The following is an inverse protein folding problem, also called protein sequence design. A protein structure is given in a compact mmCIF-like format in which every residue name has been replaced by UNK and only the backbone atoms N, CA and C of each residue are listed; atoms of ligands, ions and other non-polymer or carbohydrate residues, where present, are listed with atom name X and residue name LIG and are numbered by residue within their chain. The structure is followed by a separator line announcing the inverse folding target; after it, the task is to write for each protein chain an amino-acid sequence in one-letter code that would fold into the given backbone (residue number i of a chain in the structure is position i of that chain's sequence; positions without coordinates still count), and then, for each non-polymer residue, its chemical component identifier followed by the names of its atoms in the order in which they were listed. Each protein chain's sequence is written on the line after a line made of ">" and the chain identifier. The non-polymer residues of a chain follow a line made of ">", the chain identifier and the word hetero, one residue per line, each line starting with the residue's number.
data_IF_951013343786
#
_entry.id   IF_951013343786
#
_cell.length_a   1.000
_cell.length_b   1.000
_cell.length_c   1.000
_cell.angle_alpha   90.00
_cell.angle_beta   90.00
_cell.angle_gamma   90.00
#
_symmetry.space_group_name_H-M   'P 1'
#
loop_
_entity.id
_entity.type
_entity.pdbx_description
1 polymer ?
#
# COMPACT_ATOMS: atom_id res chain seq x y z
N UNK A 1 29.28 -34.19 26.67
CA UNK A 1 30.17 -34.26 25.48
C UNK A 1 31.17 -33.36 25.58
N UNK A 2 32.56 -33.85 25.25
CA UNK A 2 34.02 -33.42 25.48
C UNK A 2 34.52 -32.37 24.01
N UNK A 3 34.62 -31.30 24.22
CA UNK A 3 35.29 -30.27 23.04
C UNK A 3 36.80 -30.86 22.91
N UNK A 4 37.03 -31.41 21.57
CA UNK A 4 38.40 -31.57 20.87
C UNK A 4 39.01 -30.60 20.78
N UNK A 5 40.11 -30.73 20.80
CA UNK A 5 41.16 -29.47 20.42
C UNK A 5 41.19 -29.89 18.86
N UNK A 6 41.47 -28.82 17.95
CA UNK A 6 41.54 -28.76 16.35
C UNK A 6 42.65 -29.48 15.72
N UNK A 7 43.41 -30.29 16.28
CA UNK A 7 44.30 -31.19 15.86
C UNK A 7 43.15 -32.59 14.83
N UNK A 8 42.42 -32.63 16.07
CA UNK A 8 41.23 -34.03 15.55
C UNK A 8 40.14 -33.86 14.86
N UNK A 9 39.80 -32.70 13.97
CA UNK A 9 39.24 -32.29 12.98
C UNK A 9 39.62 -31.27 11.78
N UNK A 10 38.97 -31.44 10.86
CA UNK A 10 39.23 -30.31 9.84
C UNK A 10 39.56 -28.69 10.27
N UNK A 11 39.93 -27.84 9.56
CA UNK A 11 40.54 -26.27 9.94
C UNK A 11 39.19 -25.73 9.68
N UNK A 12 38.11 -26.01 8.92
CA UNK A 12 36.67 -25.54 8.73
C UNK A 12 35.99 -25.90 9.69
N UNK A 13 36.20 -26.97 10.30
CA UNK A 13 34.74 -26.86 11.58
C UNK A 13 35.34 -26.27 12.65
N UNK A 14 36.35 -26.07 12.88
CA UNK A 14 36.95 -25.10 13.86
C UNK A 14 36.15 -23.59 13.58
N UNK A 15 36.82 -23.14 12.55
CA UNK A 15 36.27 -21.94 12.25
C UNK A 15 34.75 -21.37 12.39
N UNK A 16 33.98 -22.33 11.66
CA UNK A 16 32.49 -22.13 10.92
C UNK A 16 31.86 -23.23 12.01
N UNK A 17 32.22 -23.86 13.45
CA UNK A 17 31.65 -24.40 13.84
C UNK A 17 32.42 -25.06 15.09
N UNK A 18 32.31 -26.25 15.70
CA UNK A 18 32.73 -27.06 16.72
C UNK A 18 33.04 -28.25 16.74
N UNK A 19 34.42 -28.80 17.04
CA UNK A 19 34.56 -30.16 17.31
C UNK A 19 34.24 -30.86 18.57
N UNK A 20 33.56 -32.24 18.49
CA UNK A 20 32.55 -32.65 19.59
C UNK A 20 33.31 -34.27 19.27
N UNK A 21 33.80 -34.67 20.68
CA UNK A 21 33.58 -36.59 20.61
C UNK A 21 32.48 -37.23 20.80
N UNK A 22 31.56 -37.74 20.27
CA UNK A 22 30.84 -38.67 19.89
C UNK A 22 31.71 -40.60 20.04
N UNK A 23 30.38 -41.10 20.24
CA UNK A 23 30.54 -42.43 20.17
C UNK A 23 31.07 -43.40 19.25
N UNK A 24 30.61 -42.42 18.00
CA UNK A 24 31.32 -43.45 16.57
C UNK A 24 32.72 -42.05 16.35
N UNK A 25 33.21 -41.83 16.38
CA UNK A 25 34.14 -40.51 16.44
C UNK A 25 33.66 -39.39 16.68
N UNK A 26 35.22 -38.30 16.33
CA UNK A 26 34.98 -36.62 16.23
C UNK A 26 33.73 -37.00 15.33
N UNK A 27 32.82 -35.82 15.75
CA UNK A 27 31.84 -35.23 14.96
C UNK A 27 32.02 -33.61 14.63
N UNK A 28 31.19 -33.06 13.73
CA UNK A 28 31.40 -31.54 13.96
C UNK A 28 30.12 -31.01 14.10
N UNK A 29 29.67 -29.87 15.36
CA UNK A 29 28.29 -29.14 14.90
C UNK A 29 28.97 -27.66 13.76
N UNK A 30 28.12 -27.33 13.34
CA UNK A 30 28.45 -26.28 12.39
C UNK A 30 27.26 -25.14 12.75
N UNK A 31 27.62 -23.90 13.01
CA UNK A 31 27.11 -22.91 13.03
C UNK A 31 26.13 -22.73 12.47
N UNK A 32 25.05 -21.92 12.65
CA UNK A 32 23.79 -21.65 11.74
C UNK A 32 24.20 -20.66 10.37
N UNK A 33 23.88 -20.96 9.73
CA UNK A 33 24.96 -20.26 8.56
C UNK A 33 26.06 -21.42 7.80
N UNK A 34 26.28 -22.46 8.04
CA UNK A 34 26.79 -23.30 7.69
C UNK A 34 26.88 -24.79 7.76
N UNK A 35 26.94 -25.61 6.57
CA UNK A 35 26.40 -26.94 6.70
C UNK A 35 27.81 -27.82 5.94
N UNK A 36 27.71 -29.37 5.74
CA UNK A 36 28.71 -30.32 5.46
C UNK A 36 29.16 -31.01 6.72
N UNK A 37 29.45 -31.99 6.33
CA UNK A 37 30.52 -32.71 7.28
C UNK A 37 31.40 -32.18 7.95
N UNK A 38 32.33 -31.06 7.47
CA UNK A 38 33.29 -30.15 7.78
C UNK A 38 32.61 -29.14 7.97
N UNK A 39 31.66 -28.52 8.08
CA UNK A 39 31.12 -27.23 7.26
C UNK A 39 31.67 -25.86 6.49
N UNK A 40 31.87 -26.82 5.64
CA UNK A 40 33.10 -26.02 4.93
C UNK A 40 31.76 -25.24 3.56
N UNK A 41 30.58 -25.76 3.79
CA UNK A 41 29.55 -24.79 2.80
C UNK A 41 29.12 -23.44 3.70
N UNK A 42 29.11 -22.44 3.36
CA UNK A 42 28.44 -21.54 3.50
C UNK A 42 26.64 -21.72 3.29
N UNK A 43 25.85 -21.78 4.62
CA UNK A 43 24.04 -21.39 3.83
C UNK A 43 24.46 -20.39 3.34
N UNK A 44 24.40 -20.02 2.25
CA UNK A 44 23.93 -18.95 1.72
C UNK A 44 22.61 -18.20 2.25
N UNK A 45 22.36 -17.88 3.34
CA UNK A 45 20.80 -16.69 3.54
C UNK A 45 20.69 -15.89 2.16
N UNK A 46 20.08 -16.42 1.71
CA UNK A 46 19.78 -15.68 0.60
C UNK A 46 18.32 -14.34 1.54
N UNK A 47 19.85 -13.57 1.55
CA UNK A 47 19.10 -12.26 1.86
C UNK A 47 18.08 -12.43 0.56
N UNK A 48 16.79 -12.47 0.59
CA UNK A 48 15.98 -12.23 -0.80
C UNK A 48 16.70 -11.38 -1.93
N UNK A 49 17.40 -12.01 -2.70
CA UNK A 49 18.17 -11.45 -3.72
C UNK A 49 17.36 -11.70 -4.96
N UNK A 50 16.41 -10.27 -4.75
CA UNK A 50 15.53 -9.78 -5.71
C UNK A 50 16.56 -9.16 -6.56
N UNK A 51 16.64 -9.79 -7.68
CA UNK A 51 17.28 -9.68 -8.93
C UNK A 51 17.29 -7.70 -9.05
N UNK A 52 17.94 -7.03 -8.53
CA UNK A 52 18.03 -5.12 -8.87
C UNK A 52 17.33 -5.01 -10.43
N UNK A 53 17.34 -6.13 -11.38
CA UNK A 53 17.21 -6.22 -12.64
C UNK A 53 15.19 -6.01 -13.11
N UNK A 54 14.61 -6.77 -11.85
CA UNK A 54 13.78 -6.98 -11.76
C UNK A 54 12.14 -6.22 -11.48
N UNK A 55 12.75 -5.00 -10.37
CA UNK A 55 12.30 -4.36 -10.10
C UNK A 55 11.68 -3.27 -11.37
N UNK A 56 12.30 -2.56 -12.07
CA UNK A 56 11.98 -1.33 -13.36
C UNK A 56 10.17 -1.92 -14.09
N UNK A 57 10.42 -3.49 -14.35
CA UNK A 57 9.25 -3.40 -14.72
C UNK A 57 7.73 -3.40 -14.02
N UNK A 58 8.03 -3.62 -12.85
CA UNK A 58 6.69 -3.75 -11.76
C UNK A 58 6.57 -2.56 -10.98
N UNK A 59 7.50 -1.31 -11.11
CA UNK A 59 7.16 -0.11 -10.42
C UNK A 59 5.94 0.51 -11.32
N UNK A 60 6.77 0.55 -12.50
CA UNK A 60 5.47 1.03 -14.04
C UNK A 60 3.96 0.69 -13.86
N UNK A 61 4.18 -0.86 -13.92
CA UNK A 61 2.84 -1.42 -13.32
C UNK A 61 2.35 -0.87 -12.09
N UNK A 62 2.66 -0.94 -11.02
CA UNK A 62 1.90 -0.38 -9.79
C UNK A 62 1.80 1.42 -9.66
N UNK A 63 2.86 1.99 -10.65
CA UNK A 63 2.48 3.56 -10.87
C UNK A 63 1.05 3.77 -11.85
N UNK A 64 1.30 2.83 -12.88
CA UNK A 64 -0.47 2.30 -13.78
C UNK A 64 -1.30 2.20 -12.84
N UNK A 65 -1.50 0.98 -12.05
CA UNK A 65 -2.54 1.18 -11.33
C UNK A 65 -2.87 1.81 -10.55
N UNK A 66 -2.07 2.62 -9.70
CA UNK A 66 -2.55 3.87 -9.07
C UNK A 66 -3.14 5.07 -9.73
N UNK A 67 -2.47 5.56 -10.84
CA UNK A 67 -2.91 6.51 -11.60
C UNK A 67 -4.03 6.44 -11.97
N UNK A 68 -4.31 4.77 -12.74
CA UNK A 68 -5.91 4.68 -12.75
C UNK A 68 -6.81 4.76 -12.10
N UNK A 69 -6.34 4.26 -10.56
CA UNK A 69 -7.71 4.46 -9.70
C UNK A 69 -7.84 5.73 -9.07
N UNK A 70 -6.68 6.57 -9.21
CA UNK A 70 -7.05 8.14 -9.16
C UNK A 70 -7.59 8.14 -10.31
N UNK A 71 -7.22 8.42 -11.39
CA UNK A 71 -8.70 8.92 -12.99
C UNK A 71 -9.78 8.36 -12.67
N UNK A 72 -10.35 6.93 -11.64
CA UNK A 72 -11.72 6.67 -11.46
C UNK A 72 -12.29 7.19 -10.05
N UNK A 73 -10.99 7.25 -9.41
CA UNK A 73 -12.20 8.11 -8.15
C UNK A 73 -12.31 9.73 -8.61
N UNK A 74 -11.23 10.41 -9.13
CA UNK A 74 -11.45 12.00 -9.72
C UNK A 74 -12.96 11.89 -10.37
N UNK A 75 -12.81 10.70 -11.39
CA UNK A 75 -14.34 10.55 -12.24
C UNK A 75 -15.88 10.57 -11.75
N UNK A 76 -15.48 9.59 -10.71
CA UNK A 76 -16.14 9.41 -9.50
C UNK A 76 -16.63 10.97 -8.99
N UNK A 77 -16.13 11.14 -8.20
CA UNK A 77 -15.98 12.40 -7.54
C UNK A 77 -16.34 13.49 -8.44
N UNK A 78 -16.26 13.58 -9.51
CA UNK A 78 -16.43 14.80 -10.46
C UNK A 78 -17.87 14.85 -10.93
N UNK A 79 -18.31 13.48 -11.29
CA UNK A 79 -19.68 12.64 -11.19
C UNK A 79 -20.94 12.89 -10.42
N UNK A 80 -20.79 12.89 -9.70
CA UNK A 80 -20.74 13.20 -8.06
C UNK A 80 -21.14 14.49 -7.42
N UNK A 81 -20.23 15.32 -7.75
CA UNK A 81 -20.36 16.72 -7.99
C UNK A 81 -21.20 17.68 -8.49
N UNK A 82 -21.19 16.85 -10.22
CA UNK A 82 -22.02 17.38 -11.28
C UNK A 82 -23.31 16.98 -10.82
N UNK A 83 -23.92 15.74 -10.29
CA UNK A 83 -25.46 15.27 -9.88
C UNK A 83 -25.49 16.08 -8.90
N UNK A 84 -24.70 16.35 -7.90
CA UNK A 84 -25.19 16.98 -6.43
C UNK A 84 -25.51 18.72 -6.94
N UNK A 85 -24.71 19.25 -7.56
CA UNK A 85 -24.29 20.52 -8.60
C UNK A 85 -26.06 20.71 -9.40
N UNK A 86 -25.96 19.77 -10.24
CA UNK A 86 -27.28 19.54 -11.07
C UNK A 86 -28.48 19.50 -10.07
N UNK A 87 -28.80 19.03 -9.11
CA UNK A 87 -29.65 18.61 -8.05
C UNK A 87 -29.74 20.15 -7.69
N UNK A 88 -28.69 21.18 -7.53
CA UNK A 88 -28.64 22.02 -6.41
C UNK A 88 -29.51 23.46 -7.43
N UNK A 89 -29.26 23.49 -8.95
CA UNK A 89 -29.29 24.43 -10.07
C UNK A 89 -31.00 24.04 -9.86
N UNK A 90 -31.61 22.47 -10.23
CA UNK A 90 -32.74 22.78 -10.28
C UNK A 90 -33.74 23.54 -8.74
N UNK A 91 -33.21 22.91 -7.74
CA UNK A 91 -33.72 23.45 -6.44
C UNK A 91 -34.05 25.20 -6.68
N UNK A 92 -32.51 25.54 -7.14
CA UNK A 92 -32.47 26.77 -7.27
C UNK A 92 -33.28 27.62 -8.55
N UNK A 93 -33.17 27.23 -9.12
CA UNK A 93 -34.08 27.34 -10.62
C UNK A 93 -36.11 27.69 -9.81
N UNK A 94 -36.07 26.19 -9.11
CA UNK A 94 -37.68 26.58 -8.44
C UNK A 94 -38.11 27.91 -7.27
N UNK A 95 -36.71 27.87 -6.71
CA UNK A 95 -36.70 29.01 -5.41
C UNK A 95 -37.24 30.62 -6.20
N UNK A 96 -36.11 30.67 -7.30
CA UNK A 96 -36.39 32.15 -8.26
C UNK A 96 -38.01 32.01 -8.60
N UNK A 97 -38.36 30.97 -9.47
CA UNK A 97 -39.70 30.77 -9.62
C UNK A 97 -41.08 31.23 -8.77
N UNK A 98 -40.82 30.78 -7.50
CA UNK A 98 -41.67 31.18 -6.75
C UNK A 98 -41.38 32.62 -5.82
N UNK A 99 -40.34 32.86 -5.98
CA UNK A 99 -40.01 34.39 -5.08
C UNK A 99 -40.37 35.41 -6.54
N UNK A 100 -40.07 35.24 -8.06
CA UNK A 100 -41.32 35.67 -8.60
C UNK A 100 -42.16 36.23 -8.60
N UNK A 101 -43.48 35.00 -8.58
CA UNK A 101 -44.82 35.00 -8.01
C UNK A 101 -45.04 35.34 -7.21
N UNK A 102 -44.73 35.24 -5.56
CA UNK A 102 -44.59 36.27 -4.61
C UNK A 102 -44.35 37.69 -4.90
N UNK A 103 -43.55 38.12 -5.70
CA UNK A 103 -43.21 39.60 -5.91
C UNK A 103 -44.45 40.70 -6.51
N UNK A 104 -44.61 39.43 -7.35
CA UNK A 104 -45.92 39.69 -8.36
C UNK A 104 -47.18 40.09 -7.97
N UNK A 105 -47.61 39.09 -6.78
CA UNK A 105 -48.67 39.05 -5.87
C UNK A 105 -48.71 40.03 -4.91
N UNK A 106 -47.36 40.70 -4.30
CA UNK A 106 -47.69 41.94 -3.53
C UNK A 106 -47.61 43.28 -3.70
N UNK A 107 -47.05 42.99 -5.31
CA UNK A 107 -47.29 44.25 -6.31
C UNK A 107 -48.79 44.52 -6.34
N UNK A 108 -49.78 43.48 -6.89
CA UNK A 108 -50.81 43.43 -7.09
C UNK A 108 -51.75 44.36 -5.67
N UNK A 109 -51.77 43.74 -4.81
CA UNK A 109 -52.30 44.32 -3.75
C UNK A 109 -51.69 45.51 -3.07
N UNK A 110 -50.69 46.28 -3.06
CA UNK A 110 -50.32 47.68 -3.11
C UNK A 110 -50.57 48.27 -4.33
N UNK A 111 -50.68 48.32 -5.11
CA UNK A 111 -51.79 48.66 -6.46
C UNK A 111 -53.10 48.88 -5.87
N UNK A 112 -53.94 47.65 -5.59
CA UNK A 112 -55.29 47.38 -4.98
C UNK A 112 -55.31 48.65 -3.76
N UNK A 113 -54.71 48.46 -3.01
CA UNK A 113 -54.79 49.48 -1.61
C UNK A 113 -54.49 50.90 -1.98
N UNK A 114 -53.79 51.26 -3.00
CA UNK A 114 -53.42 52.76 -3.11
C UNK A 114 -54.59 53.38 -4.51
N UNK A 115 -55.19 52.67 -4.24
CA UNK A 115 -56.74 53.03 -5.52
C UNK A 115 -57.96 52.90 -4.36
N UNK A 116 -57.74 52.46 -2.95
CA UNK A 116 -58.47 52.79 -2.06
C UNK A 116 -58.74 53.79 -1.16
N UNK A 117 -57.35 54.55 -1.27
CA UNK A 117 -56.75 56.05 -0.52
C UNK A 117 -56.88 56.80 -1.42
#
# INVERSE_FOLDING_TARGET
>A
MRRLVAAMCPDSCHTNGGCYQGPNGPFCICKPAFYGDSCESAIEMTTPSVSAADVDSDFWAIFLVVVAAFFVVVGCVAAVYCYIRSKRSDVVAADEEFAHKARSGAQRVKEFVGRLV
#
